data_IF_149270436204
#
_entry.id   IF_149270436204
#
_cell.length_a   1.000
_cell.length_b   1.000
_cell.length_c   1.000
_cell.angle_alpha   90.00
_cell.angle_beta   90.00
_cell.angle_gamma   90.00
#
_symmetry.space_group_name_H-M   'P 1'
#
loop_
_entity.id
_entity.type
_entity.pdbx_description
1 polymer ?
#
# COMPACT_ATOMS: atom_id res chain seq x y z
N UNK A 1 2.90 25.81 -4.98
CA UNK A 1 2.42 25.62 -5.87
C UNK A 1 1.65 24.41 -5.31
N UNK A 2 0.22 24.52 -6.20
CA UNK A 2 -1.02 23.73 -6.02
C UNK A 2 -0.80 21.88 -5.84
N UNK A 3 0.18 21.46 -5.99
CA UNK A 3 0.46 19.81 -6.96
C UNK A 3 1.59 20.03 -5.84
N UNK A 4 2.54 20.52 -5.36
CA UNK A 4 3.28 20.21 -3.49
C UNK A 4 2.61 19.94 -2.99
N UNK A 5 1.44 21.20 -2.73
CA UNK A 5 0.65 21.19 -1.55
C UNK A 5 -0.09 19.83 -1.58
N UNK A 6 -0.56 19.35 -2.71
CA UNK A 6 -1.78 18.11 -2.55
C UNK A 6 -0.90 16.98 -2.21
N UNK A 7 0.28 16.96 -2.39
CA UNK A 7 1.17 15.55 -2.36
C UNK A 7 1.90 15.67 -1.23
N UNK A 8 2.55 16.69 -0.34
CA UNK A 8 2.83 17.35 1.02
C UNK A 8 1.51 16.34 1.84
N UNK A 9 0.14 16.72 1.92
CA UNK A 9 -0.98 16.58 2.42
C UNK A 9 -0.91 15.07 1.98
N UNK A 10 -0.87 14.44 1.48
CA UNK A 10 -1.22 13.16 1.22
C UNK A 10 0.04 12.30 1.64
N UNK A 11 1.05 12.71 1.88
CA UNK A 11 2.01 12.07 2.76
C UNK A 11 2.02 12.46 3.86
N UNK A 12 1.16 13.52 4.60
CA UNK A 12 0.73 13.58 5.91
C UNK A 12 0.07 12.33 6.11
N UNK A 13 -1.17 12.25 5.69
CA UNK A 13 -2.57 11.52 5.78
C UNK A 13 -1.61 10.19 5.58
N UNK A 14 -0.90 10.07 4.52
CA UNK A 14 -0.11 7.93 4.88
C UNK A 14 0.44 8.27 5.66
N UNK A 15 1.17 9.13 6.45
CA UNK A 15 2.21 8.99 7.76
C UNK A 15 1.30 8.75 9.09
N UNK A 16 0.62 9.30 9.04
CA UNK A 16 -0.61 8.90 10.51
C UNK A 16 -1.60 7.54 10.23
N UNK A 17 -1.32 7.02 9.27
CA UNK A 17 -2.38 5.72 8.91
C UNK A 17 -1.34 4.79 9.18
N UNK A 18 -0.35 5.36 8.93
CA UNK A 18 1.04 4.13 9.01
C UNK A 18 1.59 4.13 10.59
N UNK A 19 1.29 5.45 11.44
CA UNK A 19 1.78 5.74 12.94
C UNK A 19 0.33 4.98 14.10
N UNK A 20 -0.56 5.24 13.21
CA UNK A 20 -2.09 4.89 14.02
C UNK A 20 -2.18 3.12 13.99
N UNK A 21 -1.82 2.91 12.82
CA UNK A 21 -2.44 1.05 12.48
C UNK A 21 -1.06 -0.03 13.60
N UNK A 22 -1.47 -0.97 13.83
CA UNK A 22 -0.80 -1.80 14.92
C UNK A 22 -0.98 -2.97 14.34
N UNK A 23 -1.55 -3.24 13.30
CA UNK A 23 -1.10 -3.84 11.97
C UNK A 23 -1.32 -3.90 10.63
N UNK A 24 -0.26 -4.18 10.46
CA UNK A 24 -0.14 -3.66 8.78
C UNK A 24 0.46 -5.14 7.74
N UNK A 25 -0.22 -4.39 6.70
CA UNK A 25 -0.27 -5.64 5.69
C UNK A 25 0.50 -4.95 4.40
N UNK A 26 1.82 -5.38 4.12
CA UNK A 26 1.75 -4.91 2.49
C UNK A 26 1.60 -6.01 1.15
N UNK A 27 1.08 -5.51 0.07
CA UNK A 27 1.11 -6.28 -0.58
C UNK A 27 1.58 -5.39 -2.19
N UNK A 28 2.47 -6.26 -2.52
CA UNK A 28 3.71 -5.70 -3.41
C UNK A 28 4.24 -6.57 -4.65
N UNK A 29 4.03 -5.96 -6.18
CA UNK A 29 4.21 -7.04 -7.32
C UNK A 29 5.46 -7.42 -7.16
N UNK A 30 5.49 -8.88 -7.90
CA UNK A 30 6.12 -9.91 -7.85
C UNK A 30 7.42 -9.65 -8.84
N UNK A 31 7.42 -8.52 -9.56
CA UNK A 31 8.65 -8.46 -10.38
C UNK A 31 9.62 -7.33 -9.50
N UNK A 32 11.00 -7.12 -10.07
CA UNK A 32 11.76 -6.30 -9.73
C UNK A 32 11.55 -5.09 -8.87
N UNK A 33 10.91 -4.28 -9.28
CA UNK A 33 10.63 -2.83 -8.72
C UNK A 33 9.68 -3.11 -7.61
N UNK A 34 9.25 -4.28 -7.66
CA UNK A 34 8.16 -4.75 -6.72
C UNK A 34 8.59 -5.03 -5.27
N UNK A 35 9.46 -6.03 -5.44
CA UNK A 35 10.17 -6.60 -4.36
C UNK A 35 10.84 -5.57 -4.31
N UNK A 36 11.88 -4.94 -4.47
CA UNK A 36 12.39 -3.65 -4.09
C UNK A 36 11.24 -2.82 -3.32
N UNK A 37 10.51 -2.32 -3.73
CA UNK A 37 9.42 -1.50 -3.50
C UNK A 37 9.45 -1.77 -2.17
N UNK A 38 8.67 -2.85 -1.65
CA UNK A 38 7.93 -3.83 -0.74
C UNK A 38 9.26 -4.38 0.29
N UNK A 39 10.41 -4.63 -0.03
CA UNK A 39 11.13 -4.11 0.97
C UNK A 39 11.44 -3.50 1.45
N UNK A 40 11.97 -1.85 1.46
CA UNK A 40 12.33 -1.13 1.44
C UNK A 40 11.04 -0.55 2.32
N UNK A 41 9.86 -0.56 1.98
CA UNK A 41 8.60 -0.60 2.59
C UNK A 41 8.91 -1.52 4.28
N UNK A 42 8.76 -2.60 3.93
CA UNK A 42 9.34 -3.36 5.08
C UNK A 42 10.24 -2.81 6.21
N UNK A 43 11.77 -2.73 5.50
CA UNK A 43 12.81 -1.69 6.29
C UNK A 43 12.28 -0.80 6.90
N UNK A 44 11.55 -0.03 6.07
CA UNK A 44 10.89 1.28 7.19
C UNK A 44 10.14 1.50 8.41
N UNK A 45 9.43 -0.22 7.80
CA UNK A 45 8.29 -0.17 8.96
C UNK A 45 8.63 -0.88 10.46
N UNK A 46 9.98 -1.77 9.84
CA UNK A 46 10.85 -2.10 10.66
C UNK A 46 11.57 -1.19 11.87
N UNK A 47 12.07 0.03 11.63
CA UNK A 47 12.68 0.99 12.30
C UNK A 47 11.66 1.70 12.68
N UNK A 48 10.41 1.79 12.27
CA UNK A 48 9.36 2.31 13.19
C UNK A 48 8.80 1.29 14.06
N UNK A 49 9.26 0.04 14.51
CA UNK A 49 8.82 -0.75 15.66
C UNK A 49 7.37 -1.11 15.19
N UNK A 50 7.09 -1.12 13.87
CA UNK A 50 5.77 -1.52 13.51
C UNK A 50 5.46 -3.26 12.78
N UNK A 51 4.74 -3.85 13.85
CA UNK A 51 4.28 -4.80 13.18
C UNK A 51 3.38 -5.08 11.78
N UNK A 52 4.46 -6.12 11.01
CA UNK A 52 3.91 -5.61 9.52
C UNK A 52 3.84 -7.43 9.16
N UNK A 53 3.40 -7.63 8.00
CA UNK A 53 3.38 -8.66 7.28
C UNK A 53 3.68 -7.91 5.46
N UNK A 54 4.86 -8.59 5.00
CA UNK A 54 4.85 -8.20 3.27
C UNK A 54 4.34 -9.96 2.73
N UNK A 55 3.91 -9.53 1.35
CA UNK A 55 3.55 -10.47 0.85
C UNK A 55 3.88 -10.31 -0.89
N UNK A 56 4.29 -10.65 -1.74
CA UNK A 56 4.75 -10.23 -3.04
C UNK A 56 3.33 -11.87 -4.09
N UNK A 57 3.55 -10.52 -4.81
CA UNK A 57 1.63 -11.01 -5.31
C UNK A 57 1.83 -10.76 -6.71
N UNK A 58 1.22 -11.33 -8.12
CA UNK A 58 0.81 -11.29 -9.44
C UNK A 58 -0.56 -10.51 -9.31
N UNK A 59 -0.33 -9.92 -10.14
CA UNK A 59 -1.61 -8.48 -10.44
C UNK A 59 -3.32 -9.68 -10.59
N UNK A 60 -2.99 -10.46 -10.80
CA UNK A 60 -4.45 -11.44 -10.74
C UNK A 60 -5.17 -11.57 -9.56
N UNK A 61 -3.73 -11.60 -8.81
CA UNK A 61 -4.51 -12.33 -6.90
C UNK A 61 -5.07 -11.24 -6.44
N UNK A 62 -5.17 -9.89 -6.96
CA UNK A 62 -5.98 -8.41 -6.33
C UNK A 62 -7.35 -8.88 -6.17
N UNK A 63 -7.76 -9.28 -7.01
CA UNK A 63 -9.11 -9.55 -7.12
C UNK A 63 -9.84 -10.68 -6.01
N UNK A 64 -8.64 -11.90 -5.72
CA UNK A 64 -8.83 -12.77 -4.29
C UNK A 64 -8.43 -12.20 -3.30
N UNK A 65 -8.13 -11.13 -2.83
CA UNK A 65 -7.68 -10.62 -1.40
C UNK A 65 -8.96 -10.26 -0.75
N UNK A 66 -8.66 -10.71 0.80
CA UNK A 66 -9.31 -10.80 1.42
C UNK A 66 -8.67 -9.53 2.86
N UNK A 67 -8.88 -8.42 2.88
CA UNK A 67 -8.37 -7.25 3.84
C UNK A 67 -8.66 -7.29 5.29
N UNK A 68 -8.08 -8.15 6.30
CA UNK A 68 -8.54 -8.07 7.44
C UNK A 68 -7.37 -7.31 8.61
N UNK A 69 -6.41 -6.93 7.72
CA UNK A 69 -5.29 -6.25 8.39
C UNK A 69 -6.03 -4.74 9.09
N UNK A 70 -5.94 -4.23 9.42
CA UNK A 70 -5.88 -2.65 9.77
C UNK A 70 -5.75 -1.69 9.08
N UNK A 71 -4.41 -1.63 8.28
CA UNK A 71 -3.65 -1.09 7.17
C UNK A 71 -3.25 -1.87 6.60
N UNK A 72 -3.74 -2.15 4.92
CA UNK A 72 -3.21 -2.51 3.86
C UNK A 72 -2.63 -1.67 2.91
N UNK A 73 -1.23 -1.68 2.56
CA UNK A 73 -0.67 -0.86 1.81
C UNK A 73 -0.26 -1.65 0.20
N UNK A 74 -0.69 -1.07 -0.69
CA UNK A 74 -0.56 -1.74 -2.04
C UNK A 74 0.93 -0.97 -2.79
N UNK A 75 1.96 -1.88 -2.89
CA UNK A 75 3.19 -1.18 -3.39
C UNK A 75 3.30 -1.70 -4.84
N UNK A 76 3.62 -0.89 -5.83
CA UNK A 76 4.10 -1.15 -6.87
C UNK A 76 2.50 -1.50 -8.38
N UNK A 77 1.81 -1.59 -7.51
CA UNK A 77 0.26 -2.00 -7.65
C UNK A 77 -0.74 -1.14 -7.56
N UNK A 78 -1.58 -1.70 -7.58
CA UNK A 78 -3.13 -1.09 -7.05
C UNK A 78 -4.09 0.06 -7.85
N UNK A 79 -3.05 0.37 -8.66
CA UNK A 79 -3.58 1.96 -9.56
C UNK A 79 -4.04 1.79 -10.51
N UNK A 80 -4.04 0.52 -11.11
CA UNK A 80 -4.43 0.14 -12.57
C UNK A 80 -5.37 -1.01 -12.25
N UNK A 81 -5.93 -1.42 -10.83
CA UNK A 81 -6.51 -2.53 -10.87
C UNK A 81 -7.66 -2.16 -10.14
N UNK A 82 -8.77 -3.11 -9.79
CA UNK A 82 -10.27 -2.20 -9.27
C UNK A 82 -10.16 -2.71 -8.34
N UNK A 83 -9.06 -1.57 -7.03
CA UNK A 83 -9.12 -1.97 -5.58
C UNK A 83 -10.31 -1.51 -5.05
N UNK A 84 -11.11 -0.87 -5.46
CA UNK A 84 -12.12 -0.18 -4.79
C UNK A 84 -13.28 -1.39 -4.33
N UNK A 85 -13.39 -2.47 -4.88
CA UNK A 85 -13.81 -3.74 -4.50
C UNK A 85 -13.44 -4.36 -3.29
N UNK A 86 -12.24 -4.03 -2.43
CA UNK A 86 -11.65 -4.37 -1.29
C UNK A 86 -12.30 -3.18 -1.06
N UNK A 87 -12.45 -1.80 -0.89
CA UNK A 87 -12.78 -1.02 0.22
C UNK A 87 -14.24 -1.46 0.72
N UNK A 88 -15.03 -2.23 0.90
CA UNK A 88 -15.81 -2.76 2.01
C UNK A 88 -15.26 -3.33 3.23
N UNK A 89 -13.93 -3.78 3.28
CA UNK A 89 -13.48 -4.24 4.10
C UNK A 89 -13.48 -3.57 5.03
N UNK A 90 -12.78 -3.78 6.59
CA UNK A 90 -12.33 -2.44 7.40
C UNK A 90 -11.26 -2.11 7.23
N UNK A 91 -10.24 -2.48 6.68
CA UNK A 91 -8.99 -2.40 6.23
C UNK A 91 -8.80 -0.97 5.41
N UNK A 92 -7.93 0.35 5.95
CA UNK A 92 -7.39 1.66 5.10
C UNK A 92 -6.96 0.87 4.63
N UNK A 93 -6.58 1.36 3.04
CA UNK A 93 -6.20 1.17 1.93
C UNK A 93 -5.00 2.59 1.46
N UNK A 94 -3.97 2.78 1.55
CA UNK A 94 -2.91 3.02 0.77
C UNK A 94 -2.41 2.32 -0.04
N UNK A 95 -2.49 3.46 -1.37
CA UNK A 95 -1.73 2.56 -3.12
C UNK A 95 -0.34 3.30 -2.92
N UNK A 96 0.63 3.20 -2.82
CA UNK A 96 1.79 2.98 -3.69
C UNK A 96 2.54 3.15 -5.39
N UNK A 97 2.00 3.41 -5.97
CA UNK A 97 2.45 3.01 -7.26
C UNK A 97 2.60 3.98 -8.61
N UNK A 98 3.91 3.63 -9.33
CA UNK A 98 4.02 4.51 -9.74
C UNK A 98 3.60 4.31 -11.27
N UNK A 99 2.89 2.98 -11.60
CA UNK A 99 2.37 3.02 -13.00
C UNK A 99 0.93 3.80 -13.28
N UNK A 100 1.00 4.14 -14.56
CA UNK A 100 -0.54 5.06 -15.00
C UNK A 100 -1.64 4.13 -14.87
N UNK A 101 -2.58 5.02 -14.28
CA UNK A 101 -3.39 4.30 -13.50
C UNK A 101 -4.82 4.18 -15.09
N UNK A 102 -5.62 2.95 -14.73
CA UNK A 102 -6.75 2.75 -16.00
C UNK A 102 -7.57 3.85 -16.38
N UNK A 103 -7.86 3.78 -17.50
CA UNK A 103 -8.53 4.84 -17.90
C UNK A 103 -10.17 4.24 -18.44
#
# INVERSE_FOLDING_TARGET
MENNQIMIKAFQKAHEMVKNAENIKIYSHIDCDGITAGSILSSTLDRLEKDHEVEFITLDKIDDLSLENELTIFSDLGSGQNVHKLGNSSSKIIILDHHPPLR
#
